data_IF_132940388425
#
_entry.id   IF_132940388425
#
_cell.length_a   1.000
_cell.length_b   1.000
_cell.length_c   1.000
_cell.angle_alpha   90.00
_cell.angle_beta   90.00
_cell.angle_gamma   90.00
#
_symmetry.space_group_name_H-M   'P 1'
#
loop_
_entity.id
_entity.type
_entity.pdbx_description
1 polymer ?
#
# COMPACT_ATOMS: atom_id res chain seq x y z
N UNK A 1 2.09 -3.84 -9.73
CA UNK A 1 1.72 -2.83 -8.88
C UNK A 1 1.20 -2.80 -7.74
N UNK A 2 1.75 -2.34 -6.59
CA UNK A 2 1.15 -2.45 -5.28
C UNK A 2 -0.09 -1.90 -4.55
N UNK A 3 -0.20 -0.69 -4.88
CA UNK A 3 -1.45 0.13 -4.83
C UNK A 3 -2.15 0.68 -6.33
N UNK A 4 -3.19 -0.15 -6.70
CA UNK A 4 -3.74 -0.31 -7.69
C UNK A 4 -5.18 0.85 -7.80
N UNK A 5 -4.70 1.69 -8.88
CA UNK A 5 -5.88 2.46 -9.13
C UNK A 5 -7.70 2.62 -8.96
N UNK A 6 -8.21 1.43 -9.77
CA UNK A 6 -9.23 0.66 -9.81
C UNK A 6 -9.85 0.60 -8.40
N UNK A 7 -8.85 -0.36 -7.57
CA UNK A 7 -9.00 -0.83 -6.72
C UNK A 7 -9.08 -0.24 -5.37
N UNK A 8 -8.10 0.78 -5.41
CA UNK A 8 -8.12 2.10 -4.18
C UNK A 8 -9.20 3.19 -4.19
N UNK A 9 -9.80 3.22 -5.18
CA UNK A 9 -11.35 4.12 -5.64
C UNK A 9 -12.45 2.85 -5.31
N UNK A 10 -12.32 1.86 -4.79
CA UNK A 10 -13.73 0.77 -4.67
C UNK A 10 -13.34 0.35 -3.39
N UNK A 11 -12.08 0.33 -2.74
CA UNK A 11 -11.86 -0.05 -1.23
C UNK A 11 -11.68 1.12 -0.49
N UNK A 12 -12.04 2.62 -0.98
CA UNK A 12 -11.87 3.55 0.07
C UNK A 12 -13.10 4.02 0.46
N UNK A 13 -13.77 4.43 1.53
CA UNK A 13 -15.02 4.64 1.78
C UNK A 13 -15.44 5.87 1.11
N UNK A 14 -17.15 6.00 0.68
CA UNK A 14 -17.26 7.29 0.27
C UNK A 14 -17.02 8.74 1.06
N UNK A 15 -16.42 9.80 0.76
CA UNK A 15 -15.54 11.34 1.40
C UNK A 15 -14.97 10.47 2.26
N UNK A 16 -13.85 9.58 2.25
CA UNK A 16 -12.62 9.08 2.89
C UNK A 16 -11.13 8.88 2.31
N UNK A 17 -10.65 8.66 3.10
CA UNK A 17 -9.21 8.07 2.27
C UNK A 17 -8.68 6.57 2.89
N UNK A 18 -7.82 5.86 2.45
CA UNK A 18 -6.96 4.94 2.89
C UNK A 18 -5.53 5.25 3.51
N UNK A 19 -5.12 6.36 2.92
CA UNK A 19 -3.88 6.98 3.58
C UNK A 19 -3.38 7.00 4.98
N UNK A 20 -3.95 7.19 5.53
CA UNK A 20 -4.02 6.86 7.15
C UNK A 20 -3.91 5.17 7.85
N UNK A 21 -4.36 4.14 7.62
CA UNK A 21 -4.31 2.95 7.05
C UNK A 21 -2.86 2.46 6.22
N UNK A 22 -2.68 3.01 5.57
CA UNK A 22 -1.23 2.26 4.62
C UNK A 22 -0.09 3.03 5.26
N UNK A 23 -0.65 4.40 6.03
CA UNK A 23 0.60 4.47 6.94
C UNK A 23 0.78 3.83 8.29
N UNK A 24 -0.47 3.98 9.00
CA UNK A 24 -0.22 2.95 10.11
C UNK A 24 0.62 1.55 9.64
N UNK A 25 0.11 0.91 8.44
CA UNK A 25 0.91 -0.44 8.35
C UNK A 25 2.02 -0.09 8.00
N UNK A 26 2.79 0.81 7.11
CA UNK A 26 3.88 1.30 7.03
C UNK A 26 4.96 1.12 8.61
N UNK A 27 4.09 1.54 9.44
CA UNK A 27 4.62 1.92 10.58
C UNK A 27 5.54 0.54 11.46
N UNK A 28 5.20 -0.61 10.87
CA UNK A 28 5.68 -1.90 11.32
C UNK A 28 6.93 -2.03 10.68
N UNK A 29 7.76 -2.84 11.39
CA UNK A 29 9.33 -3.30 10.92
C UNK A 29 8.66 -4.43 10.16
N UNK A 30 8.82 -4.43 8.56
CA UNK A 30 8.99 -5.76 7.85
C UNK A 30 9.93 -5.71 6.18
N UNK A 31 10.58 -6.73 6.21
CA UNK A 31 10.97 -6.62 4.92
C UNK A 31 10.52 -7.52 3.93
N UNK A 32 9.66 -8.81 3.63
CA UNK A 32 8.60 -9.31 3.25
C UNK A 32 7.33 -9.04 3.21
N UNK A 33 6.71 -9.51 2.13
CA UNK A 33 4.82 -9.04 2.01
C UNK A 33 4.64 -10.22 1.13
N UNK A 34 3.64 -10.77 1.47
CA UNK A 34 2.72 -11.70 0.62
C UNK A 34 1.77 -11.02 0.48
N UNK A 35 1.11 -10.80 -0.87
CA UNK A 35 0.37 -10.44 -1.66
C UNK A 35 -0.70 -10.83 -1.71
N UNK A 36 -2.46 -10.35 -1.26
CA UNK A 36 -3.00 -11.28 -1.72
C UNK A 36 -3.62 -11.15 -3.15
N UNK A 37 -3.20 -10.39 -4.26
CA UNK A 37 -3.08 -10.62 -5.37
C UNK A 37 -1.95 -10.20 -5.98
N UNK A 38 -0.85 -11.50 -6.50
CA UNK A 38 1.06 -11.02 -6.39
C UNK A 38 1.34 -11.84 -6.47
N UNK A 39 2.58 -11.74 -6.04
CA UNK A 39 3.61 -12.82 -5.88
C UNK A 39 4.17 -12.59 -4.15
N UNK A 40 5.09 -13.60 -3.68
CA UNK A 40 5.71 -13.01 -2.81
C UNK A 40 6.92 -11.94 -3.07
N UNK A 41 6.51 -11.46 -2.27
CA UNK A 41 7.95 -10.10 -2.13
C UNK A 41 9.16 -10.23 -1.34
N UNK A 42 9.88 -11.28 -1.69
CA UNK A 42 11.30 -11.07 -1.20
C UNK A 42 12.06 -10.22 -1.20
N UNK A 43 12.53 -9.54 0.45
CA UNK A 43 13.41 -8.34 0.59
C UNK A 43 13.06 -7.15 -0.07
N UNK A 44 12.91 -5.73 0.77
CA UNK A 44 12.64 -4.55 0.73
C UNK A 44 11.51 -3.98 0.33
N UNK A 45 10.39 -5.06 0.96
CA UNK A 45 8.61 -4.84 0.55
C UNK A 45 8.37 -3.83 0.95
N UNK A 46 8.82 -3.33 2.79
CA UNK A 46 8.77 -2.11 3.22
C UNK A 46 9.02 -0.32 2.14
N UNK A 47 9.85 -0.32 1.21
CA UNK A 47 10.62 0.69 0.58
C UNK A 47 9.41 0.20 -0.44
N UNK A 48 8.83 -0.71 -1.15
CA UNK A 48 8.65 -1.09 -2.14
C UNK A 48 6.60 -0.17 -2.22
N UNK A 49 6.47 -0.91 -0.99
CA UNK A 49 4.98 -0.09 -0.26
C UNK A 49 5.06 1.31 -0.04
N UNK A 50 6.06 1.40 0.71
CA UNK A 50 5.84 3.35 0.96
C UNK A 50 6.38 3.83 -0.70
N UNK A 51 7.04 3.42 -1.22
CA UNK A 51 6.90 4.55 -2.70
C UNK A 51 5.67 4.30 -3.44
N UNK A 52 4.92 2.60 -3.37
CA UNK A 52 3.42 2.87 -3.62
C UNK A 52 2.44 3.20 -3.23
N UNK A 53 2.27 3.77 -1.99
CA UNK A 53 1.58 5.00 -0.88
C UNK A 53 2.15 6.34 -1.20
N UNK A 54 3.14 6.41 -1.56
CA UNK A 54 3.82 7.91 -1.66
C UNK A 54 3.20 8.67 -3.50
N UNK A 55 3.32 7.12 -4.31
CA UNK A 55 2.58 7.34 -5.71
C UNK A 55 1.25 7.57 -5.66
N UNK A 56 0.30 7.16 -4.31
CA UNK A 56 -1.11 6.84 -4.67
C UNK A 56 -1.55 8.20 -3.94
N UNK A 57 -0.94 8.80 -3.52
CA UNK A 57 -1.20 10.11 -1.97
C UNK A 57 -0.28 10.90 -2.25
N UNK A 58 -0.17 11.94 -3.44
CA UNK A 58 0.47 12.75 -4.02
C UNK A 58 -0.46 14.07 -3.10
N UNK A 59 0.87 14.77 -2.39
CA UNK A 59 0.37 16.04 -1.62
C UNK A 59 -0.33 16.78 -2.79
#
# INVERSE_FOLDING_TARGET
MLVGPPWLRGATPEGGSLEGDFRRLLGHDFEHMLGAHGGFMRGGAKQAVAAAVAKAFPR
#
